data_IF_335871653940
#
_entry.id   IF_335871653940
#
_cell.length_a   1.000
_cell.length_b   1.000
_cell.length_c   1.000
_cell.angle_alpha   90.00
_cell.angle_beta   90.00
_cell.angle_gamma   90.00
#
_symmetry.space_group_name_H-M   'P 1'
#
loop_
_entity.id
_entity.type
_entity.pdbx_description
1 polymer ?
#
# COMPACT_ATOMS: atom_id res chain seq x y z
N UNK A 1 8.90 -2.42 9.91
CA UNK A 1 7.62 -1.67 9.67
C UNK A 1 6.32 -2.42 9.36
N UNK A 2 5.09 -1.91 9.37
CA UNK A 2 4.14 -2.68 9.85
C UNK A 2 3.48 -1.93 8.07
N UNK A 3 2.45 -3.30 7.36
CA UNK A 3 1.84 -2.88 6.26
C UNK A 3 0.60 -1.32 6.80
N UNK A 4 0.32 -1.49 7.49
CA UNK A 4 -0.28 -0.31 7.75
C UNK A 4 0.78 1.39 7.78
N UNK A 5 1.35 1.14 9.10
CA UNK A 5 2.14 2.21 9.27
C UNK A 5 2.89 3.10 7.78
N UNK A 6 3.18 1.78 6.41
CA UNK A 6 3.72 2.03 5.68
C UNK A 6 2.69 2.57 4.77
N UNK A 7 1.34 2.20 4.08
CA UNK A 7 0.37 2.83 3.70
C UNK A 7 -0.13 4.47 4.44
N UNK A 8 0.10 4.64 5.62
CA UNK A 8 -0.42 6.06 6.33
C UNK A 8 0.65 6.60 6.19
N UNK A 9 2.23 6.20 6.06
CA UNK A 9 3.54 7.71 6.35
C UNK A 9 3.35 7.50 4.20
N UNK A 10 3.21 6.26 3.61
CA UNK A 10 3.62 6.92 2.26
C UNK A 10 2.64 6.97 1.54
N UNK A 11 1.26 6.78 1.60
CA UNK A 11 0.43 6.82 0.62
C UNK A 11 -0.54 7.77 1.20
N UNK A 12 -1.00 8.84 -0.41
CA UNK A 12 -1.95 9.51 0.12
C UNK A 12 -3.74 9.13 0.30
N UNK A 13 -3.92 9.76 1.41
CA UNK A 13 -5.33 10.23 2.01
C UNK A 13 -6.96 9.45 0.45
N UNK A 14 -6.22 10.43 -0.57
CA UNK A 14 -7.19 10.09 -1.75
C UNK A 14 -6.97 8.91 -2.43
N UNK A 15 -5.81 8.55 -2.35
CA UNK A 15 -5.50 6.70 -3.08
C UNK A 15 -6.31 5.72 -2.17
N UNK A 16 -6.57 6.05 -1.11
CA UNK A 16 -6.98 4.79 0.12
C UNK A 16 -7.95 5.25 -0.26
N UNK A 17 -8.39 6.40 0.20
CA UNK A 17 -10.31 6.57 -0.59
C UNK A 17 -11.00 5.59 -2.13
N UNK A 18 -9.81 6.26 -2.74
CA UNK A 18 -10.06 5.61 -4.30
C UNK A 18 -9.96 3.77 -4.16
N UNK A 19 -8.65 3.55 -3.68
CA UNK A 19 -9.17 1.92 -3.00
C UNK A 19 -10.54 1.09 -2.39
N UNK A 20 -10.57 1.93 -1.53
CA UNK A 20 -11.32 1.50 -0.46
C UNK A 20 -12.86 2.00 -1.40
N UNK A 21 -13.02 2.45 -1.92
CA UNK A 21 -14.37 2.91 -3.10
C UNK A 21 -14.80 2.06 -4.31
N UNK A 22 -13.36 1.66 -4.46
CA UNK A 22 -13.10 0.13 -5.27
C UNK A 22 -13.79 -1.26 -5.21
N UNK A 23 -13.65 -0.92 -3.99
CA UNK A 23 -13.66 -1.56 -3.28
C UNK A 23 -15.20 -2.49 -2.35
N UNK A 24 -16.04 -1.67 -2.86
CA UNK A 24 -17.14 -0.90 -1.71
C UNK A 24 -17.16 -0.88 -0.49
N UNK A 25 -16.10 -0.30 -0.27
CA UNK A 25 -15.56 0.07 1.44
C UNK A 25 -16.40 1.15 1.77
N UNK A 26 -17.47 1.73 2.59
CA UNK A 26 -17.80 2.69 2.80
C UNK A 26 -17.01 3.22 4.13
N UNK A 27 -15.11 3.17 3.57
CA UNK A 27 -14.50 3.80 4.91
C UNK A 27 -14.57 5.04 4.72
N UNK A 28 -15.18 6.20 5.44
CA UNK A 28 -14.93 7.81 5.63
C UNK A 28 -13.89 7.99 7.15
N UNK A 29 -12.99 8.86 6.76
CA UNK A 29 -12.37 9.03 8.09
C UNK A 29 -11.05 9.36 8.08
N UNK A 30 -10.39 9.43 8.87
CA UNK A 30 -8.37 9.20 8.57
C UNK A 30 -7.64 8.36 8.00
N UNK A 31 -6.58 8.56 7.90
CA UNK A 31 -5.96 7.52 7.09
C UNK A 31 -5.76 6.19 8.01
N UNK A 32 -5.37 6.22 9.07
CA UNK A 32 -5.80 4.98 9.83
C UNK A 32 -6.50 4.14 9.80
N UNK A 33 -7.99 4.98 9.96
CA UNK A 33 -8.90 4.27 9.56
C UNK A 33 -9.66 3.66 7.70
N UNK A 34 -9.04 4.07 7.11
CA UNK A 34 -8.56 3.89 5.62
C UNK A 34 -8.22 2.54 5.12
N UNK A 35 -7.00 2.77 5.84
CA UNK A 35 -6.13 1.93 6.30
C UNK A 35 -6.19 0.41 6.74
N UNK A 36 -6.79 0.10 7.78
CA UNK A 36 -7.44 -0.31 8.50
C UNK A 36 -8.82 -1.14 7.93
N UNK A 37 -9.72 -0.27 7.72
CA UNK A 37 -10.71 -1.27 6.63
C UNK A 37 -10.15 -1.75 4.97
N UNK A 38 -9.50 -1.09 4.72
CA UNK A 38 -8.37 -1.91 3.79
C UNK A 38 -8.07 -3.01 3.97
N UNK A 39 -6.93 -2.95 5.23
CA UNK A 39 -6.38 -4.47 5.65
C UNK A 39 -7.27 -5.64 6.23
N UNK A 40 -8.56 -4.96 6.61
CA UNK A 40 -9.40 -6.16 6.64
C UNK A 40 -10.45 -6.89 5.47
N UNK A 41 -10.40 -5.90 4.54
CA UNK A 41 -10.57 -6.92 3.22
C UNK A 41 -9.13 -7.71 2.78
N UNK A 42 -8.03 -7.32 3.07
CA UNK A 42 -7.32 -8.44 2.21
C UNK A 42 -6.35 -8.54 3.22
N UNK A 43 -6.97 -9.48 4.15
CA UNK A 43 -6.22 -10.73 5.32
C UNK A 43 -4.91 -9.87 5.44
N UNK A 44 -5.04 -8.33 5.96
CA UNK A 44 -3.12 -7.93 5.98
C UNK A 44 -2.48 -8.61 4.98
N UNK A 45 -3.15 -8.98 4.18
CA UNK A 45 -1.66 -9.51 3.02
C UNK A 45 -0.92 -8.25 2.35
N UNK A 46 0.37 -7.81 2.11
CA UNK A 46 0.83 -6.89 1.80
C UNK A 46 1.40 -6.87 -0.02
N UNK A 47 0.78 -8.57 -0.59
CA UNK A 47 1.21 -8.28 -1.74
C UNK A 47 -0.40 -7.96 -2.54
N UNK A 48 -1.03 -8.72 -1.33
CA UNK A 48 -2.52 -8.53 -2.15
C UNK A 48 -2.86 -6.95 -1.94
N UNK A 49 -2.74 -6.37 -0.87
CA UNK A 49 -2.73 -5.12 -0.59
C UNK A 49 -2.87 -4.16 -2.05
N UNK A 50 -0.88 -4.02 -2.09
CA UNK A 50 -0.19 -3.30 -3.24
C UNK A 50 -0.56 -3.59 -4.72
N UNK A 51 -1.55 -4.92 -4.44
CA UNK A 51 -1.80 -4.60 -5.98
C UNK A 51 -2.93 -3.98 -6.33
N UNK A 52 -3.98 -3.52 -5.16
CA UNK A 52 -5.03 -2.78 -5.22
C UNK A 52 -4.80 -1.32 -5.72
N UNK A 53 -3.48 -0.97 -5.70
CA UNK A 53 -2.83 0.60 -5.75
C UNK A 53 -2.26 0.43 -7.35
N UNK A 54 -2.60 1.75 -7.99
CA UNK A 54 -2.23 1.92 -9.16
C UNK A 54 -0.38 2.13 -9.25
N UNK A 55 0.11 1.71 -10.57
CA UNK A 55 1.39 1.37 -10.96
C UNK A 55 2.22 3.49 -10.05
N UNK A 56 1.52 4.64 -10.39
CA UNK A 56 1.87 5.86 -10.07
C UNK A 56 2.27 5.53 -8.46
N UNK A 57 1.57 4.97 -7.72
CA UNK A 57 1.53 5.15 -6.22
C UNK A 57 2.75 4.22 -5.91
N UNK A 58 2.96 2.84 -6.35
CA UNK A 58 3.72 2.11 -6.32
C UNK A 58 5.00 2.65 -6.41
N UNK A 59 5.32 3.03 -7.05
CA UNK A 59 6.46 4.08 -7.72
C UNK A 59 6.75 5.14 -6.85
N UNK A 60 5.47 5.66 -6.29
CA UNK A 60 6.20 7.08 -5.03
C UNK A 60 6.46 6.22 -3.88
N UNK A 61 5.68 4.93 -3.69
CA UNK A 61 6.63 4.21 -1.92
C UNK A 61 7.46 3.73 -2.59
N UNK A 62 8.16 3.26 -4.03
CA UNK A 62 9.74 2.54 -3.96
C UNK A 62 10.23 4.44 -3.59
N UNK A 63 9.86 5.15 -4.26
CA UNK A 63 11.15 5.89 -4.11
C UNK A 63 11.14 6.87 -3.14
N UNK A 64 10.33 7.02 -2.16
CA UNK A 64 9.74 7.21 -0.53
C UNK A 64 10.70 5.91 0.56
N UNK A 65 10.77 4.92 -0.05
CA UNK A 65 11.89 4.04 0.35
C UNK A 65 13.08 3.41 0.26
N UNK A 66 13.58 4.96 -0.16
CA UNK A 66 14.54 4.63 -1.29
C UNK A 66 15.21 3.51 -2.52
N UNK A 67 14.06 3.13 -2.70
CA UNK A 67 14.24 1.82 -4.21
C UNK A 67 13.61 2.77 -5.60
N UNK A 68 14.12 1.64 -6.22
CA UNK A 68 13.99 2.29 -7.57
C UNK A 68 12.09 1.74 -8.46
N UNK A 69 11.83 3.19 -8.98
CA UNK A 69 10.73 3.30 -8.81
C UNK A 69 10.37 2.87 -10.40
N UNK A 70 11.37 2.05 -11.39
CA UNK A 70 11.55 1.77 -12.73
C UNK A 70 10.72 0.13 -12.49
N UNK A 71 10.34 -0.40 -14.20
CA UNK A 71 9.64 -1.87 -13.60
C UNK A 71 7.99 -2.03 -13.72
N UNK A 72 8.11 -2.92 -13.69
CA UNK A 72 6.65 -4.02 -13.82
C UNK A 72 5.77 -3.42 -12.69
N UNK A 73 4.78 -3.28 -12.68
CA UNK A 73 3.47 -3.38 -10.91
C UNK A 73 4.29 -4.03 -10.35
N UNK A 74 4.19 -5.88 -10.63
CA UNK A 74 4.43 -6.62 -9.49
C UNK A 74 5.90 -6.60 -9.38
N UNK A 75 7.16 -6.14 -10.63
CA UNK A 75 8.16 -5.78 -9.44
C UNK A 75 8.34 -4.56 -8.30
N UNK A 76 7.95 -3.23 -8.64
CA UNK A 76 7.32 -2.43 -7.56
C UNK A 76 7.02 -3.08 -6.34
N UNK A 77 6.13 -4.01 -6.28
CA UNK A 77 5.33 -4.96 -5.22
C UNK A 77 6.44 -5.43 -4.70
N UNK A 78 7.31 -6.27 -5.88
CA UNK A 78 8.26 -7.33 -4.84
C UNK A 78 9.35 -6.47 -3.86
N UNK A 79 9.46 -5.63 -4.47
CA UNK A 79 10.73 -4.26 -4.23
C UNK A 79 9.85 -3.89 -2.99
N UNK A 80 9.18 -2.89 -2.46
CA UNK A 80 8.09 -2.78 -1.79
C UNK A 80 8.19 -3.77 -0.67
N UNK A 81 7.77 -5.29 -0.50
CA UNK A 81 7.53 -6.33 0.03
C UNK A 81 9.12 -6.73 0.72
N UNK A 82 9.89 -6.75 -0.09
CA UNK A 82 11.60 -6.98 -0.04
C UNK A 82 12.19 -6.11 1.23
N UNK A 83 11.91 -5.10 0.79
CA UNK A 83 13.07 -4.01 1.61
C UNK A 83 12.01 -3.35 2.92
N UNK A 84 10.62 -3.23 2.98
CA UNK A 84 9.70 -2.66 4.32
C UNK A 84 8.67 -3.77 4.97
N UNK A 85 8.24 -4.86 4.28
CA UNK A 85 7.55 -5.90 4.90
C UNK A 85 8.21 -7.26 5.20
N UNK A 86 9.17 -7.94 4.46
CA UNK A 86 9.81 -8.93 4.51
C UNK A 86 10.48 -8.33 6.08
N UNK A 87 10.04 -9.71 7.14
CA UNK A 87 10.78 -10.22 8.65
C UNK A 87 12.50 -10.42 8.34
N UNK A 88 12.89 -9.53 8.88
CA UNK A 88 14.62 -9.36 9.12
C UNK A 88 14.52 -10.58 9.94
N UNK A 89 15.62 -11.68 9.60
CA UNK A 89 15.65 -13.27 10.07
C UNK A 89 16.78 -12.86 10.89
#
# INVERSE_FOLDING_TARGET
MSLASLLETHVKKDDLLKVNKGLGIQARGTKAELTKALLAVTDSSPTRTLTLFNKEVLQQICRKIGSSPTGTKEQLIKRIYSKELRPRK
#
